data_IF_789710969304
#
_entry.id   IF_789710969304
#
_cell.length_a   1.000
_cell.length_b   1.000
_cell.length_c   1.000
_cell.angle_alpha   90.00
_cell.angle_beta   90.00
_cell.angle_gamma   90.00
#
_symmetry.space_group_name_H-M   'P 1'
#
loop_
_entity.id
_entity.type
_entity.pdbx_description
1 polymer ?
#
# COMPACT_ATOMS: atom_id res chain seq x y z
N UNK A 1 -6.31 -16.67 -25.43
CA UNK A 1 -5.89 -17.49 -24.43
C UNK A 1 -4.25 -17.43 -23.94
N UNK A 2 -3.48 -16.89 -24.85
CA UNK A 2 -1.70 -17.24 -24.05
C UNK A 2 -1.87 -15.76 -23.43
N UNK A 3 -2.08 -14.57 -23.88
CA UNK A 3 -1.57 -13.65 -23.14
C UNK A 3 -1.93 -13.41 -21.34
N UNK A 4 -3.12 -14.09 -20.89
CA UNK A 4 -3.12 -14.48 -19.51
C UNK A 4 -2.26 -15.30 -18.53
N UNK A 5 -2.14 -16.35 -19.32
CA UNK A 5 -0.79 -17.39 -18.76
C UNK A 5 0.47 -16.17 -18.64
N UNK A 6 0.75 -15.24 -19.28
CA UNK A 6 1.98 -14.65 -19.63
C UNK A 6 1.95 -13.36 -18.14
N UNK A 7 0.98 -12.75 -17.82
CA UNK A 7 0.63 -11.84 -16.85
C UNK A 7 0.95 -12.80 -14.91
N UNK A 8 0.32 -13.91 -15.34
CA UNK A 8 0.28 -15.15 -14.46
C UNK A 8 1.53 -15.43 -13.91
N UNK A 9 2.48 -15.96 -15.35
CA UNK A 9 3.88 -16.07 -14.84
C UNK A 9 4.60 -15.03 -14.51
N UNK A 10 4.38 -13.76 -14.62
CA UNK A 10 5.12 -12.40 -14.50
C UNK A 10 4.96 -12.51 -12.66
N UNK A 11 3.41 -12.52 -12.14
CA UNK A 11 3.09 -12.43 -10.90
C UNK A 11 3.90 -13.58 -10.47
N UNK A 12 3.69 -14.61 -10.52
CA UNK A 12 4.69 -15.62 -9.85
C UNK A 12 6.09 -15.71 -9.54
N UNK A 13 6.84 -15.05 -10.70
CA UNK A 13 8.07 -14.70 -10.88
C UNK A 13 9.20 -13.78 -10.11
N UNK A 14 8.17 -12.95 -9.42
CA UNK A 14 8.58 -11.93 -8.90
C UNK A 14 8.42 -11.68 -7.51
N UNK A 15 9.97 -11.61 -6.61
CA UNK A 15 9.08 -11.45 -5.11
C UNK A 15 9.19 -9.69 -4.90
N UNK A 16 8.26 -9.38 -4.29
CA UNK A 16 8.17 -8.12 -3.59
C UNK A 16 9.31 -7.79 -2.54
N UNK A 17 10.27 -6.72 -2.42
CA UNK A 17 11.02 -6.72 -1.72
C UNK A 17 11.42 -5.24 -0.97
N UNK A 18 12.29 -5.03 0.02
CA UNK A 18 12.72 -3.98 0.69
C UNK A 18 13.32 -2.95 -0.69
N UNK A 19 13.50 -1.81 -0.80
CA UNK A 19 14.17 -0.96 -1.61
C UNK A 19 14.06 -1.29 -3.15
N UNK A 20 14.34 -0.69 -3.79
CA UNK A 20 14.07 -0.74 -5.16
C UNK A 20 14.48 -2.25 -5.81
N UNK A 21 14.74 -3.27 -5.34
CA UNK A 21 15.07 -4.56 -6.01
C UNK A 21 16.02 -4.61 -7.13
N UNK A 22 15.83 -6.13 -7.63
CA UNK A 22 16.57 -6.00 -8.87
C UNK A 22 16.05 -6.87 -9.89
N UNK A 23 15.90 -6.27 -10.75
CA UNK A 23 14.55 -7.15 -11.97
C UNK A 23 15.20 -8.03 -12.43
N UNK A 24 17.03 -8.50 -12.77
CA UNK A 24 17.37 -9.44 -13.36
C UNK A 24 17.51 -10.98 -12.06
N UNK A 25 16.85 -10.88 -11.02
CA UNK A 25 17.01 -11.61 -9.99
C UNK A 25 15.09 -11.50 -9.57
N UNK A 26 14.60 -11.14 -10.52
CA UNK A 26 12.91 -11.32 -10.28
C UNK A 26 12.54 -10.63 -8.85
N UNK A 27 13.16 -9.34 -7.98
CA UNK A 27 13.31 -9.08 -6.58
C UNK A 27 12.44 -7.50 -6.71
N UNK A 28 11.62 -7.04 -6.80
CA UNK A 28 11.20 -5.67 -6.90
C UNK A 28 10.44 -5.17 -5.73
N UNK A 29 10.71 -3.64 -5.57
CA UNK A 29 9.35 -3.57 -4.65
C UNK A 29 8.03 -2.98 -5.38
N UNK A 30 7.52 -2.40 -4.86
CA UNK A 30 6.00 -2.77 -5.47
C UNK A 30 6.02 -1.21 -6.65
N UNK A 31 6.72 -0.21 -6.56
CA UNK A 31 6.59 0.60 -7.58
C UNK A 31 7.68 0.32 -8.45
N UNK A 32 8.91 -0.32 -8.42
CA UNK A 32 10.06 -0.97 -9.35
C UNK A 32 8.69 -2.19 -10.33
N UNK A 33 7.72 -2.78 -9.91
CA UNK A 33 7.09 -4.13 -9.89
C UNK A 33 6.17 -2.97 -11.13
N UNK A 34 5.43 -1.79 -10.51
CA UNK A 34 4.68 -0.97 -10.69
C UNK A 34 4.72 -0.77 -12.47
N UNK A 35 6.54 0.00 -12.38
CA UNK A 35 7.01 0.51 -13.62
C UNK A 35 7.44 -0.39 -14.85
N UNK A 36 7.67 -2.02 -13.87
CA UNK A 36 7.62 -2.66 -15.33
C UNK A 36 6.21 -3.50 -15.59
N UNK A 37 5.54 -3.21 -15.00
CA UNK A 37 3.71 -3.64 -15.75
C UNK A 37 3.50 -2.41 -16.89
N UNK A 38 3.65 -0.85 -16.88
CA UNK A 38 3.70 0.14 -16.91
C UNK A 38 5.05 0.39 -18.32
N UNK A 39 5.63 -0.80 -18.72
CA UNK A 39 6.70 -0.76 -19.61
C UNK A 39 7.50 0.34 -19.39
N UNK A 40 7.76 1.26 -17.92
CA UNK A 40 8.79 1.84 -17.82
C UNK A 40 10.26 1.05 -17.20
N UNK A 41 11.25 2.12 -17.46
CA UNK A 41 12.54 1.44 -17.17
C UNK A 41 12.82 1.57 -15.45
N UNK A 42 13.29 0.29 -15.30
CA UNK A 42 13.60 0.03 -13.65
C UNK A 42 13.77 1.35 -13.09
N UNK A 43 12.65 1.50 -12.04
CA UNK A 43 12.51 2.54 -11.18
C UNK A 43 11.47 2.54 -10.16
N UNK A 44 12.01 3.47 -8.68
CA UNK A 44 10.40 3.31 -7.72
C UNK A 44 9.82 4.53 -7.80
N UNK A 45 10.29 5.56 -8.97
CA UNK A 45 9.43 6.70 -9.50
C UNK A 45 8.77 6.71 -11.03
N UNK A 46 7.71 6.17 -10.77
CA UNK A 46 7.02 5.51 -12.85
C UNK A 46 6.29 7.29 -12.28
N UNK A 47 6.42 7.19 -14.21
CA UNK A 47 5.76 8.52 -14.09
C UNK A 47 4.03 8.51 -14.43
N UNK A 48 3.88 7.58 -14.24
CA UNK A 48 2.61 7.05 -14.29
C UNK A 48 1.56 7.54 -13.40
N UNK A 49 2.16 7.35 -11.85
CA UNK A 49 1.82 7.14 -10.82
C UNK A 49 1.94 8.52 -10.09
N UNK A 50 0.66 8.48 -8.96
CA UNK A 50 0.65 9.44 -8.19
C UNK A 50 1.66 9.72 -7.41
N UNK A 51 2.31 10.78 -6.76
CA UNK A 51 3.84 10.71 -5.57
C UNK A 51 3.02 10.51 -4.65
N UNK A 52 1.58 10.79 -3.82
CA UNK A 52 0.53 10.08 -3.04
C UNK A 52 0.96 9.02 -2.91
N UNK A 53 -0.11 8.29 -3.87
CA UNK A 53 0.12 6.70 -4.01
C UNK A 53 1.51 6.30 -3.23
N UNK A 54 2.32 6.73 -4.55
CA UNK A 54 3.51 5.95 -4.53
C UNK A 54 4.79 6.31 -2.92
N UNK A 55 4.25 7.15 -1.98
CA UNK A 55 5.01 7.36 -0.79
C UNK A 55 3.84 6.34 -0.09
N UNK A 56 2.86 6.52 0.10
CA UNK A 56 2.03 5.76 1.18
C UNK A 56 2.41 4.43 0.58
N UNK A 57 2.27 3.44 -1.31
CA UNK A 57 2.91 2.46 -0.79
C UNK A 57 4.01 2.03 -0.97
N UNK A 58 5.20 2.56 -0.85
CA UNK A 58 6.48 2.59 -0.38
C UNK A 58 6.55 2.08 1.03
N UNK A 59 6.00 2.80 1.24
CA UNK A 59 6.05 2.63 3.43
C UNK A 59 5.40 1.29 3.84
N UNK A 60 4.14 0.90 2.76
CA UNK A 60 3.63 -0.24 3.08
C UNK A 60 4.48 -1.43 2.61
N UNK A 61 5.35 -1.56 1.39
CA UNK A 61 6.41 -2.08 1.14
C UNK A 61 7.51 -2.65 1.28
N UNK A 62 8.09 -1.48 1.99
CA UNK A 62 9.53 -1.48 3.00
C UNK A 62 9.16 -2.04 4.49
N UNK A 63 7.92 -1.79 4.86
CA UNK A 63 7.62 -2.12 6.21
C UNK A 63 6.88 -3.65 6.32
N UNK A 64 6.27 -4.13 5.83
CA UNK A 64 5.67 -5.19 5.76
C UNK A 64 6.39 -6.28 6.18
N UNK A 65 5.62 -7.43 6.89
CA UNK A 65 6.19 -8.70 7.01
C UNK A 65 6.69 -9.27 5.89
N UNK A 66 7.77 -9.83 5.43
CA UNK A 66 8.07 -10.46 4.04
C UNK A 66 7.01 -11.30 4.06
N UNK A 67 6.22 -11.92 4.61
CA UNK A 67 5.30 -13.14 4.17
C UNK A 67 3.91 -12.35 3.36
N UNK A 68 3.41 -10.86 4.02
CA UNK A 68 2.50 -10.13 3.70
C UNK A 68 2.70 -9.48 2.75
N UNK A 69 4.31 -8.82 1.91
CA UNK A 69 4.16 -7.71 1.29
C UNK A 69 3.77 -8.25 -0.01
N UNK A 70 4.30 -9.63 -0.29
CA UNK A 70 3.05 -9.84 -2.07
C UNK A 70 1.48 -9.67 -1.96
N UNK A 71 1.06 -9.65 -0.90
CA UNK A 71 -0.65 -9.20 -0.94
C UNK A 71 -0.66 -8.04 -1.65
N UNK A 72 0.69 -7.17 -1.56
CA UNK A 72 0.49 -5.73 -2.71
C UNK A 72 0.34 -5.56 -3.85
N UNK A 73 1.06 -7.35 -4.45
CA UNK A 73 1.07 -7.38 -6.08
C UNK A 73 -0.12 -7.16 -6.90
N UNK A 74 -1.52 -7.28 -6.08
CA UNK A 74 -2.53 -7.61 -6.87
C UNK A 74 -3.45 -5.61 -7.24
N UNK A 75 -2.75 -5.30 -6.45
CA UNK A 75 -3.23 -3.40 -7.00
C UNK A 75 -1.85 -2.94 -7.54
N UNK A 76 -0.95 -3.69 -7.98
CA UNK A 76 0.00 -3.29 -9.05
C UNK A 76 -0.65 -2.11 -10.59
N UNK A 77 -1.71 -3.32 -10.78
CA UNK A 77 -1.89 -2.74 -12.42
C UNK A 77 -2.85 -1.47 -11.66
N UNK A 78 -3.69 -1.36 -10.48
CA UNK A 78 -4.66 -0.24 -10.34
C UNK A 78 -3.49 1.46 -10.19
N UNK A 79 -2.89 0.87 -9.78
CA UNK A 79 -1.88 1.69 -9.41
C UNK A 79 -1.36 2.76 -10.74
N UNK A 80 -1.09 2.51 -12.06
CA UNK A 80 -0.80 2.62 -12.96
C UNK A 80 -2.01 3.65 -13.63
N UNK A 81 -1.43 5.04 -14.09
CA UNK A 81 -2.57 5.92 -14.35
C UNK A 81 -3.03 6.50 -13.36
N UNK A 82 -2.63 6.85 -12.11
CA UNK A 82 -2.73 7.68 -10.38
C UNK A 82 -2.28 8.93 -10.95
N UNK A 83 -1.31 9.43 -11.72
CA UNK A 83 -1.01 10.62 -11.72
C UNK A 83 -1.85 11.02 -12.74
N UNK A 84 -2.80 11.79 -11.61
CA UNK A 84 -3.77 12.76 -12.47
C UNK A 84 -4.58 14.05 -11.70
N UNK A 85 -3.92 14.29 -10.90
CA UNK A 85 -3.79 15.51 -10.16
C UNK A 85 -4.97 15.62 -8.87
N UNK A 86 -5.70 14.30 -8.16
CA UNK A 86 -6.14 14.30 -7.36
C UNK A 86 -5.86 13.66 -6.20
N UNK A 87 -4.21 14.23 -5.86
CA UNK A 87 -3.74 13.95 -4.31
C UNK A 87 -4.29 14.98 -3.37
N UNK A 88 -4.97 15.41 -3.59
CA UNK A 88 -5.80 16.25 -2.59
C UNK A 88 -6.92 15.21 -1.99
N UNK A 89 -7.61 14.75 -2.84
CA UNK A 89 -8.84 13.63 -2.47
C UNK A 89 -8.34 12.57 -1.81
N UNK A 90 -7.05 12.28 -2.56
CA UNK A 90 -6.96 11.11 -1.91
C UNK A 90 -6.15 11.39 -0.56
N UNK A 91 -5.64 12.16 -0.18
CA UNK A 91 -5.19 13.06 0.81
C UNK A 91 -6.75 12.59 2.14
N UNK A 92 -7.56 13.87 1.89
CA UNK A 92 -9.05 14.04 2.09
C UNK A 92 -9.56 12.14 2.75
N UNK A 93 -9.43 11.09 1.75
CA UNK A 93 -9.71 10.11 1.62
C UNK A 93 -8.95 9.08 2.72
N UNK A 94 -7.49 9.62 3.03
CA UNK A 94 -6.53 9.02 3.77
C UNK A 94 -7.16 9.09 5.05
N UNK A 95 -6.77 10.48 5.02
CA UNK A 95 -6.50 11.27 6.87
C UNK A 95 -8.24 10.65 7.12
N UNK A 96 -9.69 10.85 6.76
CA UNK A 96 -10.68 10.30 7.21
C UNK A 96 -10.88 8.63 7.52
N UNK A 97 -10.48 8.06 6.80
CA UNK A 97 -9.96 6.48 7.15
C UNK A 97 -9.67 6.50 8.41
N UNK A 98 -8.33 7.03 8.29
CA UNK A 98 -7.40 6.93 9.27
C UNK A 98 -7.98 7.54 10.61
N UNK A 99 -8.60 8.50 10.85
CA UNK A 99 -9.39 8.97 11.57
C UNK A 99 -10.86 8.17 12.54
N UNK A 100 -11.27 7.92 11.40
CA UNK A 100 -12.78 7.37 11.60
C UNK A 100 -12.76 5.67 11.81
N UNK A 101 -11.99 5.25 11.61
CA UNK A 101 -11.70 3.70 11.23
C UNK A 101 -10.39 3.80 12.16
N UNK A 102 -9.19 3.75 11.73
CA UNK A 102 -7.82 3.23 12.39
C UNK A 102 -8.05 3.28 13.33
N UNK A 103 -8.01 4.78 13.70
CA UNK A 103 -7.90 5.40 15.32
C UNK A 103 -8.57 4.77 16.22
N UNK A 104 -10.15 4.52 16.08
CA UNK A 104 -10.97 3.91 16.98
C UNK A 104 -10.09 2.24 17.24
N UNK A 105 -9.96 1.82 16.31
CA UNK A 105 -9.48 0.28 16.35
C UNK A 105 -8.40 0.50 17.04
N UNK A 106 -7.20 1.00 17.03
CA UNK A 106 -6.18 1.78 17.11
C UNK A 106 -6.26 1.85 19.13
N UNK A 107 -6.98 2.58 19.35
CA UNK A 107 -7.49 2.82 20.35
C UNK A 107 -7.75 1.78 21.61
N UNK A 108 -8.78 0.91 20.76
CA UNK A 108 -9.20 0.03 21.63
C UNK A 108 -7.94 -1.44 21.54
N UNK A 109 -7.04 -1.38 20.31
CA UNK A 109 -6.04 -2.96 20.92
C UNK A 109 -5.12 -2.48 21.77
N UNK A 110 -4.83 -1.05 22.21
CA UNK A 110 -3.29 -0.51 22.43
C UNK A 110 -3.36 0.30 23.51
N UNK A 111 -4.77 1.07 24.04
CA UNK A 111 -5.06 1.51 25.06
C UNK A 111 -6.08 0.90 26.11
N UNK A 112 -5.63 1.16 27.41
CA UNK A 112 -6.36 0.65 28.45
C UNK A 112 -7.18 2.11 28.34
N UNK A 113 -8.39 2.18 29.20
CA UNK A 113 -9.51 2.73 29.45
C UNK A 113 -9.03 4.19 29.90
N UNK A 114 -7.75 4.17 30.83
CA UNK A 114 -7.33 5.48 31.39
C UNK A 114 -6.71 5.90 30.53
N UNK A 115 -5.88 5.30 29.72
CA UNK A 115 -4.88 6.08 28.58
C UNK A 115 -5.86 6.58 27.39
N UNK A 116 -6.58 6.08 27.14
CA UNK A 116 -7.46 6.53 26.20
C UNK A 116 -8.53 7.76 26.50
N UNK A 117 -8.61 8.18 27.59
CA UNK A 117 -9.24 9.04 28.18
C UNK A 117 -8.32 10.45 28.33
N UNK A 118 -6.91 10.11 28.65
CA UNK A 118 -5.92 11.37 28.33
C UNK A 118 -5.72 11.76 27.05
N UNK A 119 -5.80 10.37 25.88
CA UNK A 119 -5.52 10.55 24.77
C UNK A 119 -6.64 12.03 24.16
N UNK A 120 -7.86 11.69 24.44
CA UNK A 120 -8.91 12.21 24.20
C UNK A 120 -9.16 13.55 24.67
N UNK A 121 -8.65 13.95 25.71
CA UNK A 121 -8.54 15.29 26.51
C UNK A 121 -7.40 15.91 26.22
N UNK A 122 -5.66 15.37 25.50
CA UNK A 122 -4.50 15.87 24.96
C UNK A 122 -5.33 15.91 23.81
N UNK A 123 -6.12 15.65 22.93
CA UNK A 123 -6.41 16.00 21.67
C UNK A 123 -7.30 17.29 21.67
N UNK A 124 -8.23 17.79 22.56
CA UNK A 124 -9.15 18.58 22.56
C UNK A 124 -8.35 19.74 23.38
N UNK A 125 -7.75 19.74 24.16
CA UNK A 125 -6.28 21.08 24.75
C UNK A 125 -5.26 21.21 23.92
N UNK A 126 -4.63 22.50 23.77
CA UNK A 126 -3.59 22.34 22.98
C UNK A 126 -2.56 22.69 24.33
N UNK A 127 -2.85 22.76 25.06
CA UNK A 127 -2.32 23.23 26.20
C UNK A 127 -1.42 21.89 27.25
N UNK A 128 -2.15 20.28 26.44
CA UNK A 128 -2.17 18.99 26.86
C UNK A 128 -1.00 18.51 25.91
N UNK A 129 -1.24 19.08 24.98
CA UNK A 129 -0.19 18.58 23.70
C UNK A 129 1.17 18.73 24.13
N UNK A 130 1.82 19.89 24.86
CA UNK A 130 3.66 19.73 25.53
C UNK A 130 3.20 19.10 26.62
N UNK A 131 2.64 18.29 27.04
CA UNK A 131 2.99 17.43 28.20
C UNK A 131 3.29 16.13 28.03
N UNK A 132 2.58 15.62 27.02
CA UNK A 132 2.59 14.53 26.07
C UNK A 132 4.04 14.17 25.76
N UNK A 133 4.67 14.96 25.49
CA UNK A 133 5.97 14.96 25.06
C UNK A 133 7.07 14.35 25.94
N UNK A 134 7.16 14.05 26.83
CA UNK A 134 7.95 13.78 28.23
C UNK A 134 7.62 12.33 28.47
N UNK A 135 7.07 11.95 27.71
CA UNK A 135 6.67 9.93 28.23
C UNK A 135 7.14 9.03 27.59
N UNK A 136 8.11 8.42 28.49
CA UNK A 136 9.06 7.56 27.85
C UNK A 136 8.27 6.03 26.93
N UNK A 137 8.93 5.98 26.03
CA UNK A 137 8.14 5.73 24.42
C UNK A 137 7.72 4.16 24.76
N UNK A 138 6.29 4.06 25.18
CA UNK A 138 5.36 3.00 25.20
C UNK A 138 4.85 3.08 23.63
N UNK A 139 4.69 1.96 22.50
CA UNK A 139 3.65 1.87 21.70
C UNK A 139 2.91 2.85 21.87
N UNK A 140 1.71 3.36 22.55
CA UNK A 140 0.79 4.41 22.55
C UNK A 140 1.40 5.33 22.09
N UNK A 141 1.82 5.49 22.95
CA UNK A 141 2.63 7.27 22.87
C UNK A 141 3.18 7.80 21.74
N UNK A 142 3.67 6.39 20.73
CA UNK A 142 4.46 6.37 19.45
C UNK A 142 3.08 6.16 18.49
N UNK A 143 2.25 5.99 18.99
CA UNK A 143 0.97 5.65 17.80
C UNK A 143 0.17 7.46 17.92
N UNK A 144 0.25 7.55 19.19
CA UNK A 144 -0.78 8.64 19.56
C UNK A 144 -0.20 10.15 18.53
N UNK A 145 1.63 9.97 18.99
CA UNK A 145 2.56 11.04 18.00
C UNK A 145 2.38 10.77 16.65
N UNK A 146 2.06 9.79 15.97
CA UNK A 146 1.53 9.42 14.55
C UNK A 146 0.28 9.99 14.35
N UNK A 147 -0.73 10.05 14.89
CA UNK A 147 -1.71 10.38 14.64
C UNK A 147 -2.16 11.68 14.72
N UNK A 148 -1.20 12.53 15.50
CA UNK A 148 -1.16 13.80 15.36
C UNK A 148 -0.40 14.93 14.46
N UNK A 149 0.76 13.64 14.29
CA UNK A 149 1.52 14.67 13.08
C UNK A 149 0.71 13.86 11.60
N UNK A 150 -0.03 13.06 11.27
CA UNK A 150 -1.14 13.10 10.24
C UNK A 150 -2.06 13.88 9.93
N UNK A 151 -2.60 14.46 11.45
CA UNK A 151 -3.72 15.57 11.52
C UNK A 151 -2.82 17.07 10.96
N UNK A 152 -1.72 17.15 11.76
CA UNK A 152 -0.73 18.09 11.70
C UNK A 152 -0.56 18.47 10.35
N UNK A 153 -0.15 17.37 9.27
CA UNK A 153 0.32 17.22 7.77
C UNK A 153 -0.82 17.23 7.13
N UNK A 154 -2.01 17.13 7.25
CA UNK A 154 -3.49 17.37 6.56
C UNK A 154 -4.05 18.76 6.76
N UNK A 155 -3.56 19.33 7.95
CA UNK A 155 -3.76 20.69 8.41
C UNK A 155 -3.40 21.96 7.50
N UNK A 156 -1.91 21.26 7.17
CA UNK A 156 -1.07 22.33 6.55
C UNK A 156 -1.13 21.99 4.71
N UNK A 157 -1.93 20.67 4.36
CA UNK A 157 -2.25 20.64 3.03
C UNK A 157 -0.97 19.52 2.39
N UNK A 158 0.19 19.07 3.21
CA UNK A 158 0.87 18.26 3.07
C UNK A 158 0.78 16.99 2.62
N UNK A 159 0.50 16.59 1.45
CA UNK A 159 -0.28 15.54 1.17
C UNK A 159 0.70 14.56 1.49
N UNK A 160 1.96 14.88 0.64
CA UNK A 160 3.22 13.60 0.44
C UNK A 160 3.53 13.27 1.87
N UNK A 161 3.84 14.11 2.90
CA UNK A 161 4.26 13.74 4.41
C UNK A 161 2.91 13.20 4.85
N UNK A 162 2.02 13.34 4.87
CA UNK A 162 0.42 12.26 5.10
C UNK A 162 0.54 11.00 4.57
N UNK A 163 1.05 11.41 3.25
CA UNK A 163 1.09 9.76 2.84
C UNK A 163 1.87 8.80 3.27
N UNK A 164 3.02 9.29 3.69
CA UNK A 164 4.18 8.72 4.41
C UNK A 164 4.14 8.13 5.56
N UNK A 165 3.73 9.45 6.20
CA UNK A 165 3.30 9.06 7.92
C UNK A 165 2.37 7.91 8.01
N UNK A 166 0.39 8.13 7.28
CA UNK A 166 0.14 7.26 7.21
C UNK A 166 0.48 5.50 6.99
N UNK A 167 0.96 5.36 6.09
CA UNK A 167 1.67 4.47 5.68
C UNK A 167 3.07 3.93 6.74
N UNK A 168 4.05 4.61 7.21
CA UNK A 168 4.40 4.09 8.45
C UNK A 168 3.53 3.97 9.85
N UNK A 169 2.62 4.50 9.92
CA UNK A 169 1.10 3.89 11.07
C UNK A 169 0.63 2.82 11.10
N UNK A 170 0.44 2.43 10.06
CA UNK A 170 -0.43 1.19 9.22
C UNK A 170 0.95 0.09 9.57
N UNK A 171 1.77 0.25 8.72
CA UNK A 171 3.25 -0.93 9.23
C UNK A 171 3.33 -1.11 10.84
N UNK A 172 3.21 -0.04 11.30
CA UNK A 172 4.38 0.42 13.09
C UNK A 172 2.34 -0.87 13.27
N UNK A 173 1.36 -0.59 13.32
CA UNK A 173 0.20 -1.57 13.71
C UNK A 173 0.25 -2.89 13.50
N UNK A 174 0.58 -2.74 12.30
CA UNK A 174 0.46 -4.40 11.95
C UNK A 174 1.47 -5.26 12.29
N UNK A 175 3.11 -4.49 13.00
CA UNK A 175 4.07 -4.94 13.52
C UNK A 175 3.92 -5.01 15.33
N UNK A 176 3.42 -4.34 15.72
CA UNK A 176 3.10 -4.07 16.83
C UNK A 176 1.67 -4.45 17.54
N UNK A 177 0.79 -5.21 16.52
CA UNK A 177 -0.61 -5.99 16.96
C UNK A 177 -0.20 -6.98 17.86
N UNK A 178 -1.65 -6.60 18.72
CA UNK A 178 -1.04 -7.31 20.23
C UNK A 178 -1.61 -8.61 19.86
N UNK A 179 -2.31 -9.21 18.51
CA UNK A 179 -2.53 -10.47 18.16
C UNK A 179 -2.80 -10.80 16.70
N UNK A 180 -2.94 -11.89 16.00
CA UNK A 180 -3.08 -12.07 14.64
C UNK A 180 -4.28 -11.52 13.92
N UNK A 181 -5.32 -11.23 15.14
CA UNK A 181 -6.23 -11.09 14.43
C UNK A 181 -6.62 -9.39 13.79
N UNK A 182 -5.83 -8.52 14.90
CA UNK A 182 -5.55 -7.28 15.03
C UNK A 182 -4.76 -7.03 13.79
N UNK A 183 -3.56 -7.64 13.99
CA UNK A 183 -2.63 -8.01 12.33
C UNK A 183 -2.54 -7.78 11.54
N UNK A 184 -4.14 -9.40 11.43
CA UNK A 184 -4.73 -9.53 9.85
C UNK A 184 -5.47 -7.84 9.28
N UNK A 185 -6.24 -7.08 10.63
CA UNK A 185 -6.90 -6.12 9.96
C UNK A 185 -6.23 -5.02 9.68
N UNK A 186 -5.45 -4.77 10.29
CA UNK A 186 -4.50 -3.33 9.92
C UNK A 186 -4.28 -3.67 8.37
N UNK A 187 -3.38 -4.80 8.26
CA UNK A 187 -2.76 -5.43 7.40
C UNK A 187 -4.26 -5.02 6.09
N UNK A 188 -5.29 -5.75 6.15
CA UNK A 188 -6.40 -5.64 4.99
C UNK A 188 -6.87 -4.38 5.20
N UNK A 189 -6.81 -3.54 6.26
CA UNK A 189 -7.33 -1.87 5.91
C UNK A 189 -6.09 -1.36 4.97
N UNK A 190 -4.75 -1.52 5.13
CA UNK A 190 -3.71 -0.69 4.48
C UNK A 190 -3.97 -1.06 2.75
N UNK A 191 -4.65 -2.57 2.47
CA UNK A 191 -4.61 -2.98 1.42
C UNK A 191 -5.86 -1.79 0.92
N UNK A 192 -7.01 -2.05 1.93
CA UNK A 192 -8.25 -2.11 1.13
C UNK A 192 -7.79 -0.52 0.53
N UNK A 193 -7.11 0.29 1.50
CA UNK A 193 -6.80 2.09 1.03
C UNK A 193 -5.94 2.03 0.22
N UNK A 194 -4.95 0.88 -0.35
CA UNK A 194 -4.40 1.30 -1.72
C UNK A 194 -5.49 1.10 -2.68
N UNK A 195 -6.62 0.06 -2.39
CA UNK A 195 -7.64 0.11 -3.80
C UNK A 195 -8.25 1.19 -3.84
N UNK A 196 -8.61 1.74 -2.85
CA UNK A 196 -9.81 2.92 -2.93
C UNK A 196 -9.18 4.63 -3.23
N UNK A 197 -7.69 4.46 -3.03
CA UNK A 197 -6.77 5.94 -3.22
C UNK A 197 -6.64 5.30 -5.09
N UNK A 198 -6.01 4.59 -5.33
CA UNK A 198 -6.17 4.39 -6.47
C UNK A 198 -7.88 4.31 -7.53
N UNK A 199 -8.93 4.26 -6.80
CA UNK A 199 -10.05 4.75 -7.11
C UNK A 199 -10.50 5.89 -7.50
N UNK A 200 -9.53 6.82 -6.58
CA UNK A 200 -10.07 8.29 -6.90
C UNK A 200 -9.52 8.53 -8.45
N UNK A 201 -10.18 9.51 -9.14
CA UNK A 201 -9.71 9.34 -10.46
C UNK A 201 -9.73 8.72 -11.34
N UNK A 202 -9.84 7.58 -11.01
CA UNK A 202 -10.13 6.13 -11.93
C UNK A 202 -11.77 6.86 -13.06
N UNK A 203 -11.62 8.00 -13.71
CA UNK A 203 -12.71 8.76 -14.64
C UNK A 203 -13.55 7.27 -15.67
N UNK A 204 -13.75 6.44 -15.03
CA UNK A 204 -14.19 5.58 -15.95
C UNK A 204 -13.34 4.31 -16.31
N UNK A 205 -13.90 2.66 -16.92
CA UNK A 205 -13.06 2.01 -17.22
C UNK A 205 -12.21 2.04 -18.06
N UNK A 206 -12.45 3.25 -19.47
CA UNK A 206 -11.63 3.53 -19.84
C UNK A 206 -10.03 4.21 -20.03
N UNK A 207 -10.05 4.57 -18.56
CA UNK A 207 -8.39 4.69 -18.22
C UNK A 207 -7.53 3.52 -17.56
N UNK A 208 -8.17 2.68 -17.10
CA UNK A 208 -7.77 1.60 -16.67
C UNK A 208 -7.98 0.45 -17.82
N UNK A 209 -8.61 0.41 -18.88
CA UNK A 209 -8.37 -0.03 -20.09
C UNK A 209 -7.11 0.35 -20.77
N UNK A 210 -6.76 1.39 -20.91
CA UNK A 210 -5.93 2.40 -21.52
C UNK A 210 -4.61 1.82 -20.69
N UNK A 211 -4.71 1.59 -19.18
CA UNK A 211 -3.28 1.31 -18.43
C UNK A 211 -3.14 -0.21 -18.90
N UNK A 212 -3.97 -0.92 -18.92
CA UNK A 212 -4.07 -2.47 -18.84
C UNK A 212 -3.98 -2.71 -20.93
N UNK A 213 -4.14 -1.36 -21.74
CA UNK A 213 -4.07 -2.25 -22.98
C UNK A 213 -2.47 -1.68 -23.22
N UNK A 214 -1.55 -0.17 -22.41
CA UNK A 214 -0.01 -0.19 -22.49
C UNK A 214 0.29 -1.31 -21.50
N UNK A 215 0.07 -1.93 -20.83
CA UNK A 215 0.55 -3.23 -19.97
C UNK A 215 0.63 -4.64 -21.29
N UNK A 216 -0.33 -4.58 -22.00
CA UNK A 216 -0.36 -5.97 -23.24
C UNK A 216 0.09 -5.03 -24.22
N UNK A 217 1.00 -3.86 -24.49
CA UNK A 217 1.70 -3.55 -25.47
C UNK A 217 3.54 -3.69 -24.88
N UNK A 218 3.24 -3.66 -24.06
CA UNK A 218 5.01 -3.71 -23.54
C UNK A 218 4.88 -4.85 -23.10
N UNK A 219 4.47 -5.53 -23.12
CA UNK A 219 4.52 -7.31 -22.30
C UNK A 219 5.05 -8.09 -23.11
N UNK A 220 4.43 -7.79 -24.84
CA UNK A 220 4.66 -8.22 -25.86
C UNK A 220 6.38 -7.98 -26.58
N UNK A 221 6.98 -6.65 -25.97
CA UNK A 221 8.02 -6.25 -26.20
C UNK A 221 9.05 -6.68 -25.33
N UNK A 222 8.72 -7.18 -23.71
CA UNK A 222 10.11 -7.31 -23.00
C UNK A 222 11.09 -8.60 -23.92
N UNK A 223 12.22 -8.62 -23.84
CA UNK A 223 13.19 -9.35 -24.79
C UNK A 223 12.70 -10.64 -23.69
N UNK A 224 13.28 -11.80 -24.61
CA UNK A 224 12.94 -13.45 -24.05
C UNK A 224 13.63 -13.34 -22.59
N UNK A 225 13.24 -13.50 -21.72
CA UNK A 225 14.19 -13.83 -20.21
C UNK A 225 14.29 -15.22 -21.01
N UNK A 226 15.69 -15.83 -20.91
CA UNK A 226 16.13 -17.11 -20.33
C UNK A 226 15.53 -17.29 -19.35
N UNK A 227 14.51 -19.01 -19.67
CA UNK A 227 14.32 -19.72 -18.74
C UNK A 227 15.58 -19.39 -17.17
N UNK A 228 15.04 -18.99 -16.42
CA UNK A 228 15.38 -19.40 -14.87
C UNK A 228 15.06 -20.78 -14.54
N UNK A 229 16.30 -21.24 -14.15
CA UNK A 229 16.04 -22.70 -13.58
C UNK A 229 15.34 -22.68 -12.45
N UNK A 230 14.10 -23.45 -12.27
CA UNK A 230 13.43 -23.36 -10.99
C UNK A 230 14.31 -24.18 -9.68
N UNK A 231 14.11 -23.49 -8.64
CA UNK A 231 14.70 -24.39 -7.33
C UNK A 231 13.15 -25.04 -7.00
N UNK A 232 13.08 -26.23 -7.04
CA UNK A 232 11.91 -27.22 -6.36
C UNK A 232 12.48 -26.90 -4.73
N UNK A 233 10.83 -26.26 -4.20
CA UNK A 233 10.73 -26.60 -2.73
C UNK A 233 9.99 -25.23 -2.52
N UNK A 234 8.65 -24.81 -3.17
CA UNK A 234 8.00 -23.70 -2.05
C UNK A 234 6.62 -24.23 -2.36
N UNK A 235 6.29 -24.74 -1.34
CA UNK A 235 4.60 -26.01 -0.74
C UNK A 235 3.80 -24.70 -1.56
N UNK A 236 2.64 -25.60 -2.08
CA UNK A 236 1.66 -24.67 -2.94
C UNK A 236 0.84 -24.72 -1.86
N UNK A 237 0.74 -23.53 -1.68
CA UNK A 237 -0.56 -22.76 -0.72
C UNK A 237 -1.67 -22.51 -1.62
N UNK A 238 -3.19 -22.76 -0.96
CA UNK A 238 -4.05 -22.67 -1.56
C UNK A 238 -4.60 -21.30 -1.75
N UNK A 239 -4.95 -21.17 -2.94
CA UNK A 239 -5.34 -20.29 -4.35
C UNK A 239 -6.88 -19.39 -3.88
N UNK A 240 -7.57 -20.00 -2.99
CA UNK A 240 -9.40 -20.04 -2.86
C UNK A 240 -9.38 -18.60 -2.92
N UNK A 241 -8.38 -17.53 -2.18
CA UNK A 241 -9.31 -16.22 -1.61
C UNK A 241 -8.76 -15.33 -2.22
N UNK A 242 -7.79 -15.41 -3.21
CA UNK A 242 -7.60 -14.05 -4.19
C UNK A 242 -7.92 -14.12 -5.27
N UNK A 243 -8.70 -15.13 -5.52
CA UNK A 243 -9.75 -15.53 -7.19
C UNK A 243 -10.59 -14.63 -7.57
N UNK A 244 -11.10 -13.90 -6.13
CA UNK A 244 -12.29 -12.99 -6.59
C UNK A 244 -11.49 -11.39 -7.09
N UNK A 245 -10.70 -11.39 -6.29
CA UNK A 245 -9.86 -9.69 -6.80
C UNK A 245 -9.31 -9.85 -8.10
N UNK A 246 -8.26 -11.12 -8.03
CA UNK A 246 -7.31 -11.56 -9.12
C UNK A 246 -8.61 -11.47 -10.38
N UNK A 247 -9.88 -12.09 -10.14
CA UNK A 247 -10.77 -12.23 -11.41
C UNK A 247 -10.74 -10.70 -11.72
N UNK A 248 -11.67 -9.65 -10.88
CA UNK A 248 -12.06 -8.80 -11.51
C UNK A 248 -10.62 -7.68 -12.06
N UNK A 249 -9.49 -8.02 -11.34
CA UNK A 249 -8.18 -7.38 -12.00
C UNK A 249 -8.06 -7.69 -13.97
N UNK A 250 -8.15 -9.17 -13.53
CA UNK A 250 -7.54 -10.24 -14.70
C UNK A 250 -8.93 -9.90 -15.56
N UNK A 251 -10.11 -9.84 -15.25
CA UNK A 251 -10.92 -9.71 -16.48
C UNK A 251 -10.88 -8.18 -17.18
N UNK A 252 -10.19 -7.40 -16.04
CA UNK A 252 -9.99 -6.19 -16.97
C UNK A 252 -9.29 -5.48 -17.65
N UNK A 253 -8.02 -7.01 -17.37
CA UNK A 253 -7.18 -6.87 -17.96
C UNK A 253 -7.41 -8.04 -19.80
N UNK A 254 -8.22 -8.40 -19.52
CA UNK A 254 -8.65 -9.77 -21.21
C UNK A 254 -9.98 -9.40 -21.45
N UNK A 255 -10.59 -8.24 -21.12
CA UNK A 255 -11.83 -7.58 -21.70
C UNK A 255 -11.10 -6.58 -22.98
#
# INVERSE_FOLDING_TARGET
MTINLQAERLYDQIELVRGVGSRQRGQLCIMSFVALLAGDRHTDRPRTVSPFIRNFAIQLNDGAPDRMRDDLKPFAPGIIGTSDGHDFERAALLFRTVETEVLPRAMSDFLNSREYALFELSNKSPLLRVSAMWCDSRPSDCIASCFRAIRDEHERGDCLSLATRAGKLLVTLVQCAPNSAARRWYWAKALELVDRLCDIGADTRQDREKAASITKQHSALAPSATPYLSPESVARRPMQKISHMLRTALELIIA
#
